data_IF_300856519529
#
_entry.id   IF_300856519529
#
_cell.length_a   1.000
_cell.length_b   1.000
_cell.length_c   1.000
_cell.angle_alpha   90.00
_cell.angle_beta   90.00
_cell.angle_gamma   90.00
#
_symmetry.space_group_name_H-M   'P 1'
#
loop_
_entity.id
_entity.type
_entity.pdbx_description
1 polymer ?
#
# COMPACT_ATOMS: atom_id res chain seq x y z
N UNK A 1 22.83 -18.99 -0.82
CA UNK A 1 22.45 -17.56 -1.25
C UNK A 1 20.91 -17.22 -1.66
N UNK A 2 19.69 -18.22 -1.85
CA UNK A 2 18.49 -17.10 -2.00
C UNK A 2 17.94 -16.39 -0.87
N UNK A 3 18.18 -17.03 0.58
CA UNK A 3 17.35 -16.03 1.54
C UNK A 3 17.71 -15.11 1.55
N UNK A 4 18.82 -14.43 1.87
CA UNK A 4 19.86 -13.03 1.69
C UNK A 4 19.22 -11.88 1.13
N UNK A 5 18.83 -12.63 -0.25
CA UNK A 5 18.51 -11.83 -1.45
C UNK A 5 16.75 -11.85 -1.37
N UNK A 6 16.12 -12.45 -0.71
CA UNK A 6 14.71 -12.69 -0.56
C UNK A 6 14.87 -11.31 0.68
N UNK A 7 15.25 -12.04 1.67
CA UNK A 7 15.11 -10.08 2.98
C UNK A 7 15.82 -9.22 2.16
N UNK A 8 16.65 -8.90 1.53
CA UNK A 8 16.93 -7.17 0.97
C UNK A 8 15.77 -7.07 -0.07
N UNK A 9 14.96 -8.12 -0.53
CA UNK A 9 14.03 -7.54 -1.85
C UNK A 9 12.83 -7.18 -0.65
N UNK A 10 12.43 -8.51 0.14
CA UNK A 10 11.38 -7.70 1.05
C UNK A 10 11.77 -6.14 1.74
N UNK A 11 13.03 -6.13 2.17
CA UNK A 11 13.19 -4.67 2.89
C UNK A 11 13.39 -3.18 2.37
N UNK A 12 13.58 -4.17 0.91
CA UNK A 12 13.73 -2.62 0.04
C UNK A 12 11.73 -2.18 -0.85
N UNK A 13 11.36 -3.55 -1.13
CA UNK A 13 10.13 -2.63 -1.15
C UNK A 13 9.28 -2.69 -0.41
N UNK A 14 9.47 -3.20 0.95
CA UNK A 14 8.49 -2.02 2.51
C UNK A 14 8.90 -0.56 2.54
N UNK A 15 10.72 -0.54 1.90
CA UNK A 15 10.94 0.95 1.56
C UNK A 15 10.07 1.74 0.97
N UNK A 16 10.49 0.84 -0.27
CA UNK A 16 9.73 1.75 -1.62
C UNK A 16 7.96 2.00 -1.37
N UNK A 17 7.06 1.21 -0.62
CA UNK A 17 5.90 0.95 -0.69
C UNK A 17 5.72 2.21 0.47
N UNK A 18 6.56 2.60 1.43
CA UNK A 18 5.78 3.60 2.43
C UNK A 18 6.58 5.09 1.63
N UNK A 19 7.24 4.82 0.46
CA UNK A 19 7.59 5.97 0.00
C UNK A 19 6.89 6.31 -0.77
N UNK A 20 6.29 5.15 -1.67
CA UNK A 20 5.17 5.60 -2.93
C UNK A 20 3.90 6.21 -1.88
N UNK A 21 3.52 5.47 -1.03
CA UNK A 21 2.37 6.21 0.27
C UNK A 21 2.55 7.26 1.20
N UNK A 22 3.27 7.69 1.62
CA UNK A 22 4.08 9.01 1.81
C UNK A 22 4.27 10.32 0.06
N UNK A 23 4.54 9.62 -0.89
CA UNK A 23 4.24 10.43 -1.60
C UNK A 23 2.60 10.78 -2.67
N UNK A 24 1.89 9.49 -2.30
CA UNK A 24 0.39 9.73 -2.52
C UNK A 24 -0.03 11.01 -1.22
N UNK A 25 0.57 11.25 -0.08
CA UNK A 25 -0.06 12.20 0.78
C UNK A 25 0.47 13.00 0.81
N UNK A 26 1.50 13.46 0.19
CA UNK A 26 2.07 14.49 0.01
C UNK A 26 1.57 15.46 -0.96
N UNK A 27 1.21 14.46 -2.38
CA UNK A 27 0.59 15.13 -3.80
C UNK A 27 -0.81 15.55 -3.47
N UNK A 28 -1.58 14.72 -2.72
CA UNK A 28 -2.82 14.44 -2.16
C UNK A 28 -2.70 16.31 -1.12
N UNK A 29 -2.14 16.13 -0.56
CA UNK A 29 -2.05 17.39 0.51
C UNK A 29 -1.86 18.92 -0.58
N UNK A 30 -0.41 18.58 -0.66
CA UNK A 30 -0.14 20.32 -1.19
C UNK A 30 -0.55 20.34 -2.73
N UNK A 31 -0.88 19.54 -3.94
CA UNK A 31 -1.62 19.86 -5.10
C UNK A 31 -2.63 19.69 -5.25
N UNK A 32 -3.31 18.69 -4.52
CA UNK A 32 -4.91 18.26 -4.76
C UNK A 32 -5.83 18.88 -4.02
N UNK A 33 -5.53 19.35 -2.36
CA UNK A 33 -6.33 20.24 -1.39
C UNK A 33 -6.06 21.41 -2.13
N UNK A 34 -7.38 22.39 -2.21
CA UNK A 34 -7.50 23.81 -2.34
C UNK A 34 -8.50 23.99 -1.73
N UNK A 35 -8.31 24.89 -0.48
CA UNK A 35 -8.99 25.61 0.52
C UNK A 35 -9.84 27.00 -0.24
N UNK A 36 -10.69 26.76 -0.61
CA UNK A 36 -11.84 27.63 -0.97
C UNK A 36 -12.57 28.07 0.31
N UNK A 37 -12.35 29.69 0.19
CA UNK A 37 -12.82 30.48 1.09
C UNK A 37 -14.08 30.97 0.77
N UNK A 38 -15.29 30.31 0.40
CA UNK A 38 -16.40 30.86 -0.06
C UNK A 38 -16.80 32.05 0.99
N UNK A 39 -17.10 33.44 0.19
CA UNK A 39 -17.70 33.96 1.28
C UNK A 39 -19.48 33.63 0.63
N UNK A 40 -20.55 33.78 1.79
CA UNK A 40 -21.45 33.67 1.37
C UNK A 40 -22.39 34.69 1.84
N UNK A 41 -22.75 35.79 1.03
CA UNK A 41 -23.48 36.67 1.32
C UNK A 41 -24.59 36.94 1.93
N UNK A 42 -25.56 35.63 1.96
CA UNK A 42 -26.96 35.07 1.74
C UNK A 42 -26.80 34.62 3.38
N UNK A 43 -25.51 34.37 4.66
CA UNK A 43 -25.11 33.82 5.65
C UNK A 43 -24.36 34.79 6.60
N UNK A 44 -23.62 35.60 5.71
CA UNK A 44 -22.80 36.72 6.53
C UNK A 44 -21.81 35.37 7.29
N UNK A 45 -21.47 34.36 6.60
CA UNK A 45 -20.61 33.21 7.02
C UNK A 45 -19.12 33.06 5.76
N UNK A 46 -17.94 32.70 6.37
CA UNK A 46 -17.01 32.50 5.97
C UNK A 46 -17.21 31.29 5.99
N UNK A 47 -17.53 30.40 4.38
CA UNK A 47 -17.38 29.17 3.96
C UNK A 47 -16.42 28.60 3.91
N UNK A 48 -15.76 27.69 4.69
CA UNK A 48 -14.57 27.26 4.43
C UNK A 48 -14.69 25.84 3.59
N UNK A 49 -14.67 25.54 2.16
CA UNK A 49 -14.83 23.98 2.02
C UNK A 49 -13.32 23.83 1.33
N UNK A 50 -13.01 22.62 1.48
CA UNK A 50 -12.34 22.07 1.31
C UNK A 50 -12.50 21.53 0.02
N UNK A 51 -11.93 21.71 -0.63
CA UNK A 51 -12.49 21.29 -2.50
C UNK A 51 -11.50 20.60 -2.93
N UNK A 52 -11.22 18.52 -2.96
CA UNK A 52 -10.48 17.35 -3.64
C UNK A 52 -10.33 17.97 -5.01
N UNK A 53 -9.50 18.21 -5.70
CA UNK A 53 -9.44 17.87 -7.08
C UNK A 53 -9.39 16.41 -7.81
N UNK A 54 -8.96 15.72 -6.69
CA UNK A 54 -9.59 14.64 -7.22
C UNK A 54 -10.28 13.84 -7.34
N UNK A 55 -11.87 14.44 -7.04
CA UNK A 55 -12.75 14.52 -7.17
C UNK A 55 -13.50 13.95 -6.39
N UNK A 56 -15.34 13.42 -6.90
CA UNK A 56 -16.09 13.09 -5.79
C UNK A 56 -16.35 11.94 -5.92
N UNK A 57 -17.08 11.18 -5.38
CA UNK A 57 -17.95 9.83 -5.71
C UNK A 57 -19.35 10.31 -6.18
N UNK A 58 -19.72 9.10 -6.76
CA UNK A 58 -21.50 9.53 -7.31
C UNK A 58 -21.87 10.00 -5.86
N UNK A 59 -21.80 9.25 -4.58
CA UNK A 59 -22.41 9.46 -3.53
C UNK A 59 -21.97 10.42 -2.91
N UNK A 60 -21.09 11.55 -3.06
CA UNK A 60 -20.31 12.67 -2.59
C UNK A 60 -19.39 12.02 -1.71
N UNK A 61 -18.92 11.20 -1.71
CA UNK A 61 -17.66 11.09 -0.73
C UNK A 61 -16.13 11.65 -1.61
N UNK A 62 -15.65 12.26 -1.14
CA UNK A 62 -14.61 12.66 -1.16
C UNK A 62 -13.03 11.84 -1.47
N UNK A 63 -12.45 11.40 -3.20
CA UNK A 63 -11.53 10.75 -3.28
C UNK A 63 -10.45 11.14 -2.57
N UNK A 64 -10.00 12.48 -2.13
CA UNK A 64 -8.45 12.67 -1.11
C UNK A 64 -8.53 12.22 -0.28
N UNK A 65 -9.86 11.64 0.81
CA UNK A 65 -10.32 11.30 2.08
C UNK A 65 -9.89 9.24 1.65
N UNK A 66 -10.02 8.82 0.58
CA UNK A 66 -10.12 7.81 0.41
C UNK A 66 -8.61 7.58 -0.25
N UNK A 67 -7.90 8.17 -0.27
CA UNK A 67 -6.42 8.20 -0.83
C UNK A 67 -5.35 8.25 0.48
N UNK A 68 -5.68 9.06 1.69
CA UNK A 68 -5.20 9.27 2.55
C UNK A 68 -5.68 8.06 3.66
N UNK A 69 -7.23 7.49 3.40
CA UNK A 69 -7.36 5.85 4.05
C UNK A 69 -6.34 5.15 3.40
N UNK A 70 -6.40 4.42 2.25
CA UNK A 70 -5.49 3.80 1.37
C UNK A 70 -4.12 3.48 2.29
N UNK A 71 -3.60 4.87 2.00
CA UNK A 71 -1.94 5.18 2.19
C UNK A 71 -1.80 5.11 3.80
N UNK A 72 -2.76 5.34 4.69
CA UNK A 72 -2.42 4.97 6.62
C UNK A 72 -2.27 3.68 6.48
N UNK A 73 -3.45 3.24 5.73
CA UNK A 73 -3.81 1.72 6.02
C UNK A 73 -2.49 1.34 5.73
N UNK A 74 -1.97 1.08 4.71
CA UNK A 74 -0.53 0.67 4.24
C UNK A 74 0.48 0.87 5.29
N UNK A 75 0.50 1.84 5.78
CA UNK A 75 1.55 2.66 6.44
C UNK A 75 2.01 1.47 7.68
N UNK A 76 0.33 2.02 8.52
CA UNK A 76 0.37 0.49 9.48
C UNK A 76 0.60 -0.35 9.30
N UNK A 77 -0.47 -1.03 8.02
CA UNK A 77 0.08 -2.49 8.15
C UNK A 77 1.75 -2.77 8.01
N UNK A 78 2.45 -2.32 7.01
CA UNK A 78 3.57 -1.88 7.49
C UNK A 78 4.26 -2.05 8.78
N UNK A 79 4.07 -1.10 9.59
CA UNK A 79 4.52 -0.95 10.81
C UNK A 79 4.14 -2.34 11.42
N UNK A 80 3.41 -2.86 11.26
CA UNK A 80 2.78 -4.35 12.37
C UNK A 80 3.36 -5.43 11.56
N UNK A 81 3.52 -5.69 10.50
CA UNK A 81 4.35 -6.21 10.35
C UNK A 81 5.95 -6.34 10.57
N UNK A 82 6.35 -5.13 10.62
CA UNK A 82 7.43 -5.02 10.86
C UNK A 82 8.23 -5.49 12.95
N UNK A 83 6.97 -5.11 13.26
CA UNK A 83 6.39 -5.31 14.98
C UNK A 83 6.56 -7.13 14.73
N UNK A 84 5.84 -8.00 14.16
CA UNK A 84 5.47 -8.82 14.31
C UNK A 84 6.93 -9.95 13.82
N UNK A 85 7.39 -9.43 12.36
CA UNK A 85 8.54 -10.03 12.14
C UNK A 85 9.78 -10.08 13.52
N UNK A 86 9.51 -8.75 14.18
CA UNK A 86 10.66 -8.58 15.22
C UNK A 86 10.09 -9.99 16.70
N UNK A 87 8.86 -9.72 16.96
CA UNK A 87 8.27 -10.80 17.88
C UNK A 87 8.21 -12.31 16.92
N UNK A 88 8.64 -12.42 15.84
CA UNK A 88 8.38 -14.01 15.73
C UNK A 88 9.29 -14.30 15.20
N UNK A 89 11.02 -13.97 15.21
CA UNK A 89 12.32 -14.38 15.31
C UNK A 89 12.40 -15.88 15.85
N UNK A 90 10.94 -16.11 17.30
CA UNK A 90 11.85 -17.49 17.39
C UNK A 90 10.42 -18.62 16.67
N UNK A 91 9.74 -18.36 15.78
CA UNK A 91 8.43 -19.19 15.40
C UNK A 91 8.61 -19.41 14.28
N UNK A 92 9.13 -20.84 13.54
CA UNK A 92 9.83 -20.99 11.86
C UNK A 92 7.74 -21.07 11.41
N UNK A 93 8.33 -20.36 10.28
CA UNK A 93 7.34 -20.61 9.32
C UNK A 93 6.37 -19.27 9.65
N UNK A 94 5.78 -18.91 10.63
CA UNK A 94 4.30 -18.46 10.19
C UNK A 94 4.88 -16.85 9.96
N UNK A 95 5.78 -16.48 10.24
CA UNK A 95 5.92 -14.93 9.76
C UNK A 95 6.03 -14.91 7.98
N UNK A 96 6.09 -15.66 7.43
CA UNK A 96 6.01 -15.76 5.71
C UNK A 96 4.46 -16.22 5.19
N UNK A 97 3.93 -16.73 6.08
CA UNK A 97 2.23 -17.07 6.32
C UNK A 97 1.82 -15.69 6.24
N UNK A 98 2.03 -14.74 7.20
CA UNK A 98 1.60 -13.65 7.32
C UNK A 98 1.48 -12.48 6.37
N UNK A 99 2.97 -12.65 5.79
CA UNK A 99 4.01 -11.52 5.06
C UNK A 99 2.79 -11.54 3.83
N UNK A 100 2.79 -13.59 3.42
CA UNK A 100 1.73 -13.19 2.40
C UNK A 100 0.17 -12.67 1.97
N UNK A 101 -0.36 -13.42 3.14
CA UNK A 101 -1.60 -12.74 3.54
C UNK A 101 -1.66 -11.09 3.50
N UNK A 102 -0.74 -10.45 3.96
CA UNK A 102 -0.45 -9.22 4.03
C UNK A 102 -0.51 -8.57 2.63
N UNK A 103 0.46 -9.20 1.91
CA UNK A 103 0.88 -9.11 0.48
C UNK A 103 0.00 -9.03 -0.23
N UNK A 104 -0.92 -9.94 -0.10
CA UNK A 104 -1.94 -10.15 -0.72
C UNK A 104 -3.16 -9.44 -0.55
N UNK A 105 -3.58 -8.82 0.97
CA UNK A 105 -4.27 -7.63 1.09
C UNK A 105 -4.12 -6.48 0.38
N UNK A 106 -3.10 -5.80 0.76
CA UNK A 106 -2.10 -5.06 -0.18
C UNK A 106 -2.24 -4.67 -1.55
N UNK A 107 -2.33 -5.57 -2.31
CA UNK A 107 -2.44 -5.92 -3.81
C UNK A 107 -3.60 -5.47 -3.43
N UNK A 108 -4.94 -6.19 -3.25
CA UNK A 108 -6.48 -6.11 -3.79
C UNK A 108 -6.52 -4.54 -3.76
N UNK A 109 -6.11 -4.27 -2.26
CA UNK A 109 -6.46 -2.65 -1.68
C UNK A 109 -5.88 -1.60 -2.86
N UNK A 110 -4.82 -1.66 -2.93
CA UNK A 110 -3.63 -0.96 -4.13
C UNK A 110 -4.01 -1.32 -5.65
N UNK A 111 -5.21 -2.54 -5.64
CA UNK A 111 -5.64 -2.02 -7.29
C UNK A 111 -6.81 -1.95 -7.33
N UNK A 112 -7.70 -1.85 -6.40
CA UNK A 112 -9.02 -0.97 -5.93
C UNK A 112 -8.87 -0.16 -6.16
N UNK A 113 -7.72 0.55 -5.53
CA UNK A 113 -7.30 2.08 -4.83
C UNK A 113 -7.08 2.69 -6.79
N UNK A 114 -6.48 2.12 -7.19
CA UNK A 114 -5.65 2.47 -8.96
C UNK A 114 -6.94 2.37 -9.70
N UNK A 115 -8.05 1.18 -9.75
CA UNK A 115 -9.34 1.37 -10.61
C UNK A 115 -10.35 2.43 -10.15
N UNK A 116 -10.56 2.57 -9.45
CA UNK A 116 -11.00 3.65 -8.55
C UNK A 116 -10.86 5.25 -9.37
N UNK A 117 -9.09 5.49 -9.07
CA UNK A 117 -8.77 6.69 -9.07
C UNK A 117 -8.79 6.48 -10.69
N UNK A 118 -8.76 6.15 -11.64
CA UNK A 118 -8.61 5.90 -13.11
C UNK A 118 -9.78 5.96 -13.67
N UNK A 119 -11.14 5.47 -13.52
CA UNK A 119 -12.26 5.84 -13.50
C UNK A 119 -12.67 6.65 -13.23
N UNK A 120 -12.30 8.04 -11.73
CA UNK A 120 -12.99 8.91 -11.81
C UNK A 120 -11.47 9.96 -12.11
N UNK A 121 -11.13 9.74 -12.83
CA UNK A 121 -10.39 10.91 -13.53
C UNK A 121 -10.84 10.73 -15.21
N UNK A 122 -11.43 9.91 -15.46
CA UNK A 122 -12.31 9.54 -16.93
C UNK A 122 -13.26 9.93 -16.88
N UNK A 123 -13.58 10.64 -15.67
CA UNK A 123 -15.06 11.51 -15.95
C UNK A 123 -15.47 12.72 -16.39
N UNK A 124 -16.43 13.02 -17.43
CA UNK A 124 -16.45 14.49 -17.89
C UNK A 124 -16.31 15.47 -16.82
N UNK A 125 -17.24 15.20 -15.70
CA UNK A 125 -16.99 16.06 -14.94
C UNK A 125 -16.11 16.95 -14.41
N UNK A 126 -14.80 15.81 -14.23
CA UNK A 126 -13.65 16.05 -14.45
C UNK A 126 -12.86 16.75 -15.35
N UNK A 127 -13.42 16.65 -16.70
CA UNK A 127 -12.35 16.98 -17.67
C UNK A 127 -12.17 18.79 -18.17
N UNK A 128 -12.45 19.39 -16.65
CA UNK A 128 -12.14 21.01 -16.45
C UNK A 128 -11.14 21.01 -15.65
N UNK A 129 -11.27 20.47 -14.90
CA UNK A 129 -10.73 20.28 -13.08
C UNK A 129 -8.90 21.21 -13.48
N UNK A 130 -8.12 21.98 -12.48
CA UNK A 130 -7.12 22.23 -12.81
C UNK A 130 -6.21 21.27 -12.28
N UNK A 131 -5.16 21.59 -12.82
CA UNK A 131 -3.87 20.40 -12.62
C UNK A 131 -4.02 18.98 -12.66
N UNK A 132 -4.33 18.62 -14.46
CA UNK A 132 -4.29 17.29 -15.04
C UNK A 132 -3.10 16.31 -14.31
N UNK A 133 -2.14 16.73 -15.62
CA UNK A 133 -0.66 16.37 -15.04
C UNK A 133 -0.67 15.20 -13.20
N UNK A 134 -1.18 15.93 -12.38
CA UNK A 134 -1.01 15.45 -10.94
C UNK A 134 -1.99 14.09 -10.92
N UNK A 135 -3.25 14.46 -11.54
CA UNK A 135 -4.58 13.34 -11.36
C UNK A 135 -3.91 12.66 -11.84
N UNK A 136 -3.22 12.27 -12.98
CA UNK A 136 -2.54 11.06 -13.97
C UNK A 136 -1.57 10.55 -13.32
N UNK A 137 -0.76 11.34 -12.26
CA UNK A 137 0.16 10.61 -11.45
C UNK A 137 -0.26 9.68 -10.41
N UNK A 138 -1.32 10.13 -9.64
CA UNK A 138 -1.62 8.86 -8.35
C UNK A 138 -2.40 7.15 -8.45
N UNK A 139 -3.23 7.51 -10.43
CA UNK A 139 -3.68 6.34 -10.45
C UNK A 139 -2.43 5.54 -11.14
N UNK A 140 -1.32 6.17 -11.82
CA UNK A 140 0.34 5.34 -11.76
C UNK A 140 0.79 5.21 -10.57
N UNK A 141 0.85 5.65 -9.26
CA UNK A 141 1.71 5.62 -8.69
C UNK A 141 0.64 4.53 -7.52
N UNK A 142 -0.55 4.45 -7.24
CA UNK A 142 -1.32 3.33 -6.74
C UNK A 142 -1.52 1.95 -7.82
N UNK A 143 -0.63 1.52 -9.22
CA UNK A 143 -0.58 0.25 -10.07
C UNK A 143 0.70 0.47 -9.46
N UNK A 144 1.55 1.31 -9.48
CA UNK A 144 3.11 0.72 -9.12
C UNK A 144 2.79 0.25 -7.60
N UNK A 145 2.51 0.75 -6.70
CA UNK A 145 2.37 0.13 -4.94
C UNK A 145 1.75 -0.95 -5.44
N UNK A 146 0.49 -1.76 -6.72
CA UNK A 146 0.14 -2.73 -6.51
C UNK A 146 1.03 -3.89 -7.11
N UNK A 147 1.94 -3.24 -8.37
CA UNK A 147 2.99 -4.22 -8.55
C UNK A 147 3.81 -4.32 -7.74
N UNK A 148 4.41 -3.73 -6.63
CA UNK A 148 5.28 -3.82 -5.55
C UNK A 148 4.79 -5.21 -4.31
N UNK A 149 3.56 -4.79 -4.11
CA UNK A 149 2.78 -5.52 -3.44
C UNK A 149 2.84 -7.20 -4.20
N UNK A 150 2.69 -6.69 -5.60
CA UNK A 150 2.08 -8.30 -6.32
C UNK A 150 3.28 -9.60 -5.82
N UNK A 151 4.67 -8.47 -6.52
CA UNK A 151 5.86 -9.33 -6.40
C UNK A 151 6.50 -9.62 -5.14
N UNK A 152 5.65 -9.08 -3.97
CA UNK A 152 6.09 -9.64 -2.77
C UNK A 152 4.89 -10.92 -2.69
N UNK A 153 3.89 -10.85 -2.61
CA UNK A 153 2.97 -11.67 -2.60
C UNK A 153 3.64 -12.73 -2.97
N UNK A 154 4.19 -12.99 -4.60
CA UNK A 154 4.05 -13.78 -5.71
C UNK A 154 5.57 -14.27 -4.71
N UNK A 155 6.57 -13.94 -4.25
CA UNK A 155 7.95 -14.18 -3.67
C UNK A 155 7.52 -15.28 -2.49
N UNK A 156 6.61 -14.42 -1.50
CA UNK A 156 5.93 -15.15 -0.66
C UNK A 156 5.10 -16.67 -0.74
N UNK A 157 4.67 -16.81 -1.72
CA UNK A 157 3.72 -17.76 -2.01
C UNK A 157 5.32 -18.96 -2.67
N UNK A 158 5.90 -18.28 -3.85
CA UNK A 158 7.21 -19.31 -3.86
C UNK A 158 7.84 -20.19 -2.60
N UNK A 159 8.01 -19.31 -1.58
CA UNK A 159 8.70 -19.36 -0.25
C UNK A 159 7.83 -20.97 0.21
N UNK A 160 6.58 -20.55 0.31
CA UNK A 160 5.46 -21.39 0.87
C UNK A 160 5.42 -22.92 -0.04
N UNK A 161 5.42 -22.46 -1.49
CA UNK A 161 5.82 -23.65 -2.22
C UNK A 161 7.07 -24.43 -2.08
N UNK A 162 8.03 -23.84 -2.44
CA UNK A 162 10.15 -24.47 -2.12
C UNK A 162 9.83 -24.99 -0.58
N UNK A 163 9.21 -24.41 0.44
CA UNK A 163 9.35 -25.39 1.69
C UNK A 163 7.92 -26.09 2.05
N UNK A 164 7.20 -26.12 1.40
CA UNK A 164 6.13 -27.25 1.47
C UNK A 164 6.49 -28.36 0.69
N UNK A 165 7.22 -27.86 -0.52
CA UNK A 165 7.75 -29.23 -1.39
C UNK A 165 9.43 -30.12 -1.76
N UNK A 166 10.10 -29.13 -0.57
CA UNK A 166 11.17 -29.74 -0.05
C UNK A 166 11.41 -29.20 1.29
N UNK A 167 10.43 -29.92 2.17
CA UNK A 167 9.52 -30.02 3.56
C UNK A 167 10.24 -31.55 3.96
N UNK A 168 11.13 -32.22 3.25
CA UNK A 168 11.56 -33.48 3.74
C UNK A 168 13.10 -33.75 3.42
N UNK A 169 14.22 -32.71 3.89
CA UNK A 169 15.67 -32.72 4.16
C UNK A 169 16.31 -31.99 4.59
N UNK A 170 15.89 -31.48 5.79
CA UNK A 170 16.97 -31.22 6.81
C UNK A 170 16.46 -30.92 8.24
N UNK A 171 15.55 -31.85 8.66
CA UNK A 171 15.14 -32.18 10.23
C UNK A 171 15.97 -33.69 10.56
N UNK A 172 17.43 -33.72 10.20
CA UNK A 172 17.85 -35.19 10.70
C UNK A 172 19.49 -34.68 10.25
N UNK A 173 19.76 -33.55 11.24
CA UNK A 173 21.23 -33.28 11.94
C UNK A 173 21.67 -33.03 13.50
N UNK A 174 20.61 -33.28 14.05
CA UNK A 174 20.45 -32.90 15.67
C UNK A 174 20.26 -34.32 16.50
N UNK A 175 20.64 -35.22 15.99
CA UNK A 175 20.70 -36.35 17.33
C UNK A 175 21.68 -37.46 16.80
N UNK A 176 22.89 -36.91 17.37
CA UNK A 176 24.35 -37.72 17.69
C UNK A 176 25.69 -36.96 17.39
N UNK A 177 25.81 -36.86 19.13
CA UNK A 177 27.18 -36.08 19.25
C UNK A 177 27.25 -35.84 21.13
N UNK A 178 27.20 -36.13 21.81
CA UNK A 178 27.48 -35.60 23.09
C UNK A 178 27.77 -36.16 24.46
N UNK A 179 27.52 -37.23 24.98
CA UNK A 179 27.86 -38.52 25.87
C UNK A 179 29.75 -38.41 25.74
N UNK A 180 30.15 -37.66 26.10
CA UNK A 180 31.12 -37.78 27.22
C UNK A 180 31.30 -36.73 28.22
#
# INVERSE_FOLDING_TARGET
>A
MGRAVAGCLVGLSCFLQTAVAAAIIVITALKLHKVSVGWNSDTYNADVSNVCLLGFTEQGANLCYFAYAVSGISIVATGVISILQCCTCNLCGLGTLLDAIFAAAGTVLWAVAGVMFNLYEKMPAMAGAPRPEWRRAIPILSFTACALFGVMCLAAIYSIFAACCCGRSKRGYKSRGGEV
#
